data_IF_497060732090
#
_entry.id   IF_497060732090
#
_cell.length_a   1.000
_cell.length_b   1.000
_cell.length_c   1.000
_cell.angle_alpha   90.00
_cell.angle_beta   90.00
_cell.angle_gamma   90.00
#
_symmetry.space_group_name_H-M   'P 1'
#
loop_
_entity.id
_entity.type
_entity.pdbx_description
1 polymer ?
#
# COMPACT_ATOMS: atom_id res chain seq x y z
N UNK A 1 2.69 -0.15 7.75
CA UNK A 1 2.12 0.65 6.75
C UNK A 1 1.34 1.52 6.58
N UNK A 2 1.48 2.61 7.72
CA UNK A 2 0.25 3.66 7.95
C UNK A 2 0.56 5.13 8.14
N UNK A 3 2.19 5.04 7.98
CA UNK A 3 2.77 6.12 8.84
C UNK A 3 3.36 7.10 8.25
N UNK A 4 3.49 6.89 6.52
CA UNK A 4 3.90 8.30 5.99
C UNK A 4 2.99 8.46 4.73
N UNK A 5 1.73 8.34 5.00
CA UNK A 5 0.13 7.91 3.88
C UNK A 5 0.39 9.54 3.38
N UNK A 6 0.33 10.43 4.06
CA UNK A 6 0.33 12.02 4.22
C UNK A 6 1.75 12.64 3.76
N UNK A 7 2.67 12.35 4.27
CA UNK A 7 4.24 12.60 3.56
C UNK A 7 4.19 13.56 2.18
N UNK A 8 3.85 12.69 1.14
CA UNK A 8 3.88 12.88 -0.17
C UNK A 8 2.77 14.50 -0.37
N UNK A 9 1.69 14.67 0.07
CA UNK A 9 0.78 15.43 -0.02
C UNK A 9 1.27 16.91 0.70
N UNK A 10 2.06 16.14 1.78
CA UNK A 10 2.65 17.52 2.42
C UNK A 10 4.19 18.32 1.80
N UNK A 11 4.66 17.11 1.20
CA UNK A 11 5.93 17.31 0.64
C UNK A 11 5.56 18.07 -1.28
N UNK A 12 4.10 18.08 -1.54
CA UNK A 12 3.79 18.30 -2.90
C UNK A 12 2.97 19.35 -2.87
N UNK A 13 2.35 19.97 -1.69
CA UNK A 13 1.50 20.97 -1.43
C UNK A 13 0.03 20.16 -1.98
N UNK A 14 -0.06 19.28 -1.95
CA UNK A 14 -1.42 18.78 -2.52
C UNK A 14 -2.49 18.74 -0.92
N UNK A 15 -3.85 19.33 -1.37
CA UNK A 15 -5.18 18.74 -0.81
C UNK A 15 -5.72 17.28 -1.07
N UNK A 16 -5.86 16.63 -0.03
CA UNK A 16 -6.64 15.42 -0.06
C UNK A 16 -7.78 15.01 0.61
N UNK A 17 -9.02 14.47 0.78
CA UNK A 17 -9.22 13.86 1.81
C UNK A 17 -8.93 12.50 2.60
N UNK A 18 -8.80 13.31 4.03
CA UNK A 18 -8.07 12.60 5.19
C UNK A 18 -8.71 11.41 5.37
N UNK A 19 -10.29 11.36 5.34
CA UNK A 19 -10.56 10.09 6.00
C UNK A 19 -10.29 8.61 4.68
N UNK A 20 -10.87 9.12 3.38
CA UNK A 20 -10.56 8.34 2.17
C UNK A 20 -9.18 7.99 2.39
N UNK A 21 -8.17 8.65 2.36
CA UNK A 21 -6.74 8.17 2.31
C UNK A 21 -6.73 7.48 3.77
N UNK A 22 -7.20 7.41 5.05
CA UNK A 22 -6.91 7.18 6.05
C UNK A 22 -7.40 5.94 5.84
N UNK A 23 -8.93 5.51 5.57
CA UNK A 23 -9.70 4.13 5.40
C UNK A 23 -8.66 3.41 4.32
N UNK A 24 -8.39 3.80 3.18
CA UNK A 24 -7.38 2.79 2.12
C UNK A 24 -6.33 2.31 2.51
N UNK A 25 -5.58 3.33 3.31
CA UNK A 25 -4.01 2.59 3.64
C UNK A 25 -4.52 1.73 5.00
N UNK A 26 -5.30 2.10 5.61
CA UNK A 26 -6.20 0.51 6.50
C UNK A 26 -5.97 -0.65 5.55
N UNK A 27 -7.12 -0.58 4.79
CA UNK A 27 -7.43 -1.61 3.93
C UNK A 27 -6.67 -2.76 2.71
N UNK A 28 -5.76 -1.50 2.10
CA UNK A 28 -5.31 -1.80 0.75
C UNK A 28 -4.41 -3.36 0.67
N UNK A 29 -3.72 -3.65 1.98
CA UNK A 29 -3.57 -5.34 2.18
C UNK A 29 -3.91 -6.08 2.77
N UNK A 30 -5.49 -5.73 2.85
CA UNK A 30 -6.40 -7.03 3.81
C UNK A 30 -6.33 -8.36 3.11
N UNK A 31 -6.11 -8.71 1.71
CA UNK A 31 -6.44 -9.78 1.16
C UNK A 31 -5.28 -10.48 1.21
N UNK A 32 -4.01 -9.60 1.73
CA UNK A 32 -2.88 -10.53 2.21
C UNK A 32 -3.14 -11.44 3.50
N UNK A 33 -4.35 -10.79 4.17
CA UNK A 33 -3.84 -11.42 5.37
C UNK A 33 -4.73 -13.08 5.78
N UNK A 34 -4.20 -13.87 6.54
CA UNK A 34 -4.53 -15.43 6.84
C UNK A 34 -6.05 -15.81 7.00
N UNK A 35 -6.79 -14.81 6.86
CA UNK A 35 -8.14 -14.96 6.50
C UNK A 35 -8.97 -14.73 5.19
N UNK A 36 -8.24 -13.98 4.37
CA UNK A 36 -8.38 -13.74 2.90
C UNK A 36 -7.56 -14.26 1.83
N UNK A 37 -6.23 -14.62 2.03
CA UNK A 37 -5.02 -14.57 0.97
C UNK A 37 -5.60 -15.92 0.44
N UNK A 38 -6.15 -16.66 0.61
CA UNK A 38 -6.79 -18.41 0.43
C UNK A 38 -7.77 -18.75 -0.34
N UNK A 39 -8.80 -16.99 -0.46
CA UNK A 39 -10.44 -17.03 -1.10
C UNK A 39 -10.13 -16.66 -2.55
N UNK A 40 -9.18 -15.95 -2.85
CA UNK A 40 -8.66 -15.92 -4.25
C UNK A 40 -10.25 -15.59 -5.50
N UNK A 41 -10.97 -14.88 -5.50
CA UNK A 41 -12.04 -14.77 -5.89
C UNK A 41 -11.68 -14.03 -7.67
N UNK A 42 -9.64 -12.92 -7.32
CA UNK A 42 -9.93 -12.00 -8.30
C UNK A 42 -8.53 -12.48 -8.67
N UNK A 43 -8.49 -11.83 -9.55
CA UNK A 43 -6.75 -12.14 -10.32
C UNK A 43 -5.61 -11.27 -9.81
N UNK A 44 -5.56 -10.20 -8.70
CA UNK A 44 -5.03 -9.71 -8.06
C UNK A 44 -5.11 -9.45 -6.57
N UNK A 45 -4.70 -9.31 -5.78
CA UNK A 45 -4.72 -9.24 -4.02
C UNK A 45 -4.98 -7.98 -3.51
N UNK A 46 -4.66 -7.11 -4.55
CA UNK A 46 -5.03 -5.12 -4.49
C UNK A 46 -6.93 -5.34 -5.01
N UNK A 47 -7.38 -5.78 -6.05
CA UNK A 47 -8.54 -5.61 -6.41
C UNK A 47 -9.30 -6.84 -5.11
N UNK A 48 -9.02 -7.98 -4.63
CA UNK A 48 -9.73 -8.52 -3.34
C UNK A 48 -10.20 -7.68 -2.44
N UNK A 49 -8.89 -7.27 -2.24
CA UNK A 49 -8.95 -5.85 -0.87
C UNK A 49 -9.56 -4.37 -1.10
N UNK A 50 -9.81 -3.94 -2.28
CA UNK A 50 -10.72 -3.23 -2.71
C UNK A 50 -12.24 -3.80 -2.71
N UNK A 51 -12.52 -5.23 -3.08
CA UNK A 51 -13.58 -5.50 -2.85
C UNK A 51 -13.93 -5.77 -1.48
N UNK A 52 -13.26 -6.12 -0.48
CA UNK A 52 -13.41 -6.71 0.72
C UNK A 52 -13.98 -5.38 1.86
N UNK A 53 -12.76 -4.29 1.30
CA UNK A 53 -13.31 -2.97 2.23
C UNK A 53 -14.35 -2.22 1.78
N UNK A 54 -15.02 -2.54 0.08
CA UNK A 54 -16.02 -1.56 -0.27
C UNK A 54 -17.24 -2.29 0.90
N UNK A 55 -17.32 -3.74 0.41
CA UNK A 55 -18.16 -4.50 1.09
C UNK A 55 -18.40 -4.27 2.99
N UNK A 56 -17.16 -4.48 3.63
CA UNK A 56 -16.91 -3.66 4.99
C UNK A 56 -17.53 -2.26 4.89
N UNK A 57 -17.26 -1.38 4.38
CA UNK A 57 -17.96 0.20 4.37
C UNK A 57 -19.48 -0.26 4.51
N UNK A 58 -19.62 -0.42 2.99
CA UNK A 58 -21.19 -1.05 2.98
C UNK A 58 -22.05 -1.47 4.40
N UNK A 59 -21.24 -2.39 4.80
CA UNK A 59 -22.13 -3.25 6.14
C UNK A 59 -21.54 -2.02 7.17
N UNK A 60 -21.32 -0.87 7.10
CA UNK A 60 -20.75 0.17 8.43
C UNK A 60 -21.75 0.87 8.05
N UNK A 61 -22.75 1.37 6.82
CA UNK A 61 -23.22 1.80 6.76
C UNK A 61 -22.46 3.76 6.07
N UNK A 62 -21.45 3.41 5.76
CA UNK A 62 -20.86 4.50 4.77
C UNK A 62 -21.51 4.67 4.11
N UNK A 63 -20.71 5.96 3.48
CA UNK A 63 -21.74 6.67 1.74
C UNK A 63 -20.58 5.47 0.89
N UNK A 64 -21.92 5.68 -0.19
CA UNK A 64 -21.27 4.90 -1.62
C UNK A 64 -20.81 5.01 -2.36
N UNK A 65 -20.46 7.10 -2.35
CA UNK A 65 -19.11 7.52 -3.23
C UNK A 65 -17.73 7.32 -2.07
N UNK A 66 -18.03 7.40 -0.91
CA UNK A 66 -16.51 7.37 -0.13
C UNK A 66 -16.72 5.16 -0.20
N UNK A 67 -17.54 4.27 -0.39
CA UNK A 67 -16.80 2.96 -0.55
C UNK A 67 -16.24 2.70 -1.70
N UNK A 68 -17.19 3.21 -3.13
CA UNK A 68 -16.53 3.47 -4.31
C UNK A 68 -15.00 3.83 -4.25
N UNK A 69 -15.15 5.30 -3.70
CA UNK A 69 -13.44 5.61 -3.89
C UNK A 69 -12.45 4.78 -2.69
N UNK A 70 -13.07 4.21 -2.17
CA UNK A 70 -11.71 3.88 -1.12
C UNK A 70 -11.47 2.39 -1.81
N UNK A 71 -12.62 1.55 -2.94
CA UNK A 71 -12.14 0.77 -3.89
C UNK A 71 -11.03 0.86 -4.26
N UNK A 72 -11.35 2.20 -5.26
CA UNK A 72 -10.86 2.73 -6.49
C UNK A 72 -9.29 3.07 -6.08
N UNK A 73 -8.95 3.40 -5.35
CA UNK A 73 -7.79 3.92 -4.42
C UNK A 73 -6.67 2.68 -3.79
N UNK A 74 -7.82 1.54 -3.66
CA UNK A 74 -6.73 0.67 -3.30
C UNK A 74 -6.94 -0.43 -4.45
N UNK A 75 -7.38 -0.73 -5.45
CA UNK A 75 -7.40 -1.30 -6.46
C UNK A 75 -6.47 -0.72 -6.90
N UNK A 76 -5.91 0.43 -7.44
CA UNK A 76 -4.92 0.87 -8.39
C UNK A 76 -3.38 0.98 -7.64
N UNK A 77 -3.85 0.66 -6.14
CA UNK A 77 -2.11 0.86 -5.75
C UNK A 77 -0.68 -0.41 -5.90
N UNK A 78 -1.61 -1.05 -6.52
CA UNK A 78 -0.33 -2.10 -7.46
C UNK A 78 -0.15 -1.45 -8.63
N UNK A 79 -0.41 -0.69 -8.88
CA UNK A 79 -0.32 -0.11 -10.62
C UNK A 79 1.58 0.22 -10.77
N UNK A 80 2.10 0.01 -11.73
CA UNK A 80 3.46 0.44 -12.45
C UNK A 80 3.21 1.82 -11.99
N UNK A 81 2.40 2.91 -12.25
CA UNK A 81 2.55 4.31 -12.03
C UNK A 81 1.28 4.57 -12.06
N UNK A 82 1.03 5.59 -11.07
CA UNK A 82 -0.49 6.32 -10.82
C UNK A 82 -0.32 7.44 -11.17
N UNK A 83 -0.94 8.65 -12.53
CA UNK A 83 -0.33 9.90 -12.58
C UNK A 83 -1.74 10.13 -11.54
N UNK A 84 -1.04 12.13 -10.96
CA UNK A 84 -1.34 12.93 -10.06
C UNK A 84 -3.09 12.90 -10.71
N UNK A 85 -4.00 12.94 -10.23
CA UNK A 85 -5.68 13.06 -10.55
C UNK A 85 -6.25 11.97 -11.10
N UNK A 86 -5.85 11.13 -11.40
CA UNK A 86 -6.44 10.00 -11.56
C UNK A 86 -7.13 8.89 -10.83
N UNK A 87 -8.23 7.90 -11.08
CA UNK A 87 -9.66 7.39 -10.53
C UNK A 87 -9.89 7.94 -9.83
N UNK A 88 -10.01 7.79 -8.22
CA UNK A 88 -10.59 8.96 -7.14
C UNK A 88 -10.11 9.85 -6.48
N UNK A 89 -8.95 10.30 -7.60
CA UNK A 89 -8.57 11.53 -7.27
C UNK A 89 -6.90 11.85 -6.89
N UNK A 90 -6.55 12.50 -5.94
CA UNK A 90 -4.78 12.19 -5.44
C UNK A 90 -5.04 11.41 -4.94
N UNK A 91 -5.60 10.77 -3.65
CA UNK A 91 -5.83 9.73 -2.53
C UNK A 91 -5.28 8.40 -3.48
N UNK A 92 -5.30 8.38 -4.82
CA UNK A 92 -5.08 7.00 -5.30
C UNK A 92 -3.58 7.44 -5.51
N UNK A 93 -2.74 8.55 -5.92
CA UNK A 93 -1.43 8.66 -6.08
C UNK A 93 -0.89 8.52 -4.43
N UNK A 94 -1.52 9.21 -3.87
CA UNK A 94 -0.57 9.71 -2.35
C UNK A 94 -0.45 8.24 -1.96
N UNK A 95 -1.58 7.16 -2.01
CA UNK A 95 -1.84 5.71 -1.57
C UNK A 95 -0.71 4.90 -2.24
N UNK A 96 -0.38 4.76 -3.59
CA UNK A 96 0.59 4.51 -4.41
C UNK A 96 2.01 4.65 -3.97
N UNK A 97 2.43 6.28 -3.64
CA UNK A 97 3.41 7.03 -3.29
C UNK A 97 4.08 6.32 -2.12
N UNK A 98 3.12 6.02 -1.05
CA UNK A 98 3.24 5.62 0.43
C UNK A 98 3.47 4.65 -0.11
N UNK A 99 2.69 3.91 -0.19
CA UNK A 99 3.14 1.95 -0.28
C UNK A 99 3.96 1.53 -0.88
N UNK A 100 4.61 2.14 -2.20
CA UNK A 100 6.26 2.12 -3.06
C UNK A 100 7.06 2.62 -1.91
N UNK A 101 7.06 3.84 -0.89
CA UNK A 101 7.89 3.73 -0.25
C UNK A 101 8.44 3.05 0.66
N UNK A 102 7.31 2.53 1.74
CA UNK A 102 7.07 1.54 2.26
C UNK A 102 7.33 0.17 2.44
N UNK A 103 7.67 -0.23 1.38
CA UNK A 103 7.69 -1.33 0.30
C UNK A 103 9.28 -1.05 0.03
N UNK A 104 9.03 -0.65 -1.26
CA UNK A 104 10.61 -0.62 -1.84
C UNK A 104 11.86 0.38 -1.54
N UNK A 105 11.45 1.43 -0.57
CA UNK A 105 12.07 2.57 -0.53
C UNK A 105 11.99 3.60 -1.64
N UNK A 106 11.49 3.52 -2.27
CA UNK A 106 10.93 4.39 -3.75
C UNK A 106 11.07 5.72 -2.98
N UNK A 107 11.87 6.78 -3.67
CA UNK A 107 11.78 8.19 -3.16
C UNK A 107 12.50 8.31 -1.20
N UNK A 108 13.07 7.55 -0.88
CA UNK A 108 13.36 7.18 0.42
C UNK A 108 14.30 8.65 0.93
N UNK A 109 15.49 9.10 -0.09
CA UNK A 109 15.92 10.15 -0.43
C UNK A 109 15.76 11.33 0.00
N UNK A 110 14.08 11.55 -0.07
CA UNK A 110 13.69 12.76 -0.14
C UNK A 110 12.61 12.57 1.31
N UNK A 111 12.78 11.75 1.79
CA UNK A 111 12.00 11.40 3.52
C UNK A 111 13.00 12.17 4.40
N UNK A 112 13.12 13.20 5.23
CA UNK A 112 13.87 13.81 6.28
C UNK A 112 14.22 11.81 7.26
N UNK A 113 15.92 11.75 7.38
CA UNK A 113 16.05 10.92 8.83
C UNK A 113 15.01 11.25 9.92
N UNK A 114 14.54 11.82 10.39
CA UNK A 114 13.94 12.66 11.57
C UNK A 114 12.63 12.27 11.54
N UNK A 115 12.42 11.87 10.42
CA UNK A 115 10.74 11.67 10.34
C UNK A 115 10.47 10.07 9.96
N UNK A 116 12.05 9.75 9.32
CA UNK A 116 12.04 8.26 9.49
C UNK A 116 12.06 7.36 10.74
N UNK A 117 12.37 8.42 11.90
CA UNK A 117 13.12 8.03 13.11
C UNK A 117 11.81 7.74 13.88
N UNK A 118 11.16 9.06 14.13
CA UNK A 118 9.84 9.34 14.70
C UNK A 118 8.97 8.71 14.04
N UNK A 119 8.64 7.90 12.80
CA UNK A 119 7.76 6.91 12.23
C UNK A 119 7.84 5.35 13.00
N UNK A 120 9.76 4.92 13.12
CA UNK A 120 9.59 3.83 13.47
C UNK A 120 9.66 3.49 14.61
N UNK A 121 9.69 4.58 15.25
CA UNK A 121 9.73 4.62 17.08
C UNK A 121 8.44 4.41 17.39
N UNK A 122 7.48 4.74 16.88
CA UNK A 122 6.28 4.30 17.28
C UNK A 122 5.43 2.98 16.22
N UNK A 123 5.96 3.31 15.31
CA UNK A 123 5.23 1.40 14.58
C UNK A 123 6.89 1.00 13.95
N UNK A 124 7.24 0.05 14.69
CA UNK A 124 8.57 -0.74 14.13
C UNK A 124 8.43 -1.60 13.02
N UNK A 125 9.71 -1.40 12.34
CA UNK A 125 9.25 -2.61 10.20
C UNK A 125 10.04 -4.05 11.29
N UNK A 126 10.12 -3.72 12.40
CA UNK A 126 10.85 -5.44 12.66
C UNK A 126 10.47 -6.63 12.16
N UNK A 127 11.11 -7.20 10.79
CA UNK A 127 10.47 -8.35 10.47
C UNK A 127 9.83 -8.51 9.50
N UNK A 128 9.10 -6.95 8.87
CA UNK A 128 8.80 -6.57 7.39
C UNK A 128 9.36 -6.93 6.06
N UNK A 129 10.18 -6.87 5.92
CA UNK A 129 11.18 -7.19 4.66
C UNK A 129 10.57 -8.83 4.56
N UNK A 130 10.94 -9.35 5.43
CA UNK A 130 10.82 -10.68 5.52
C UNK A 130 9.47 -11.20 5.43
N UNK A 131 8.51 -10.28 5.96
CA UNK A 131 7.10 -11.15 5.96
C UNK A 131 6.23 -10.35 4.70
N UNK A 132 6.81 -9.61 4.07
CA UNK A 132 6.27 -8.73 3.06
C UNK A 132 6.73 -10.01 2.00
N UNK A 133 8.18 -10.09 1.37
CA UNK A 133 8.49 -11.16 1.08
C UNK A 133 7.89 -12.25 0.62
N UNK A 134 7.96 -13.10 1.83
CA UNK A 134 7.28 -14.37 1.58
C UNK A 134 5.67 -13.91 1.07
N UNK A 135 4.82 -13.30 1.63
CA UNK A 135 3.41 -12.99 1.38
C UNK A 135 3.48 -12.53 -0.14
N UNK A 136 4.39 -11.74 -0.92
CA UNK A 136 4.64 -11.77 -2.51
C UNK A 136 5.07 -13.04 -3.29
N UNK A 137 5.81 -13.60 -2.58
CA UNK A 137 6.09 -14.80 -3.17
C UNK A 137 4.93 -15.54 -3.26
N UNK A 138 4.29 -15.91 -2.15
CA UNK A 138 3.06 -16.77 -2.27
C UNK A 138 2.37 -16.15 -3.04
N UNK A 139 1.85 -14.60 -2.99
CA UNK A 139 0.78 -14.68 -4.41
C UNK A 139 1.43 -14.30 -5.41
N UNK A 140 2.56 -14.30 -6.05
CA UNK A 140 2.74 -14.75 -7.12
C UNK A 140 3.01 -16.18 -7.80
N UNK A 141 2.86 -16.97 -6.53
CA UNK A 141 2.43 -18.55 -7.03
C UNK A 141 1.32 -18.53 -7.00
N UNK A 142 0.25 -18.05 -6.37
CA UNK A 142 -1.44 -18.35 -6.64
C UNK A 142 -1.99 -17.93 -7.09
N UNK A 143 -1.45 -16.62 -7.63
CA UNK A 143 -1.87 -15.79 -8.55
C UNK A 143 -1.15 -15.11 -9.56
N UNK A 144 -1.06 -16.03 -10.59
CA UNK A 144 0.20 -15.96 -11.92
C UNK A 144 -0.35 -14.83 -12.33
N UNK A 145 -1.12 -14.10 -12.94
CA UNK A 145 -1.30 -13.28 -13.98
C UNK A 145 -2.00 -12.21 -13.18
N UNK A 146 -1.70 -12.22 -11.41
CA UNK A 146 -1.61 -10.61 -10.86
C UNK A 146 -0.29 -9.57 -11.40
N UNK A 147 -0.55 -8.40 -11.06
CA UNK A 147 0.29 -7.48 -10.68
C UNK A 147 1.80 -7.93 -9.58
N UNK A 148 1.13 -8.37 -8.56
CA UNK A 148 2.18 -8.90 -7.82
C UNK A 148 2.92 -9.76 -8.34
N UNK A 149 2.62 -10.97 -9.30
CA UNK A 149 3.25 -11.59 -9.50
C UNK A 149 4.26 -11.29 -11.25
N UNK A 150 3.62 -10.40 -11.69
CA UNK A 150 4.58 -9.70 -12.62
C UNK A 150 5.68 -8.91 -11.70
N UNK A 151 5.51 -8.13 -10.97
CA UNK A 151 6.92 -7.37 -9.67
C UNK A 151 7.53 -8.45 -9.50
N UNK A 152 6.89 -9.50 -8.76
CA UNK A 152 7.85 -10.41 -8.11
C UNK A 152 8.77 -11.08 -9.29
N UNK A 153 8.46 -11.54 -10.25
CA UNK A 153 9.22 -12.08 -11.66
C UNK A 153 10.14 -10.56 -11.82
N UNK A 154 10.19 -9.33 -12.06
CA UNK A 154 10.98 -8.76 -12.53
C UNK A 154 11.72 -7.99 -11.07
N UNK A 155 11.79 -8.70 -10.14
CA UNK A 155 12.66 -8.58 -9.00
C UNK A 155 12.15 -7.51 -7.55
N UNK A 156 10.76 -7.64 -7.95
CA UNK A 156 10.57 -7.07 -6.23
C UNK A 156 11.10 -7.42 -4.89
N UNK A 157 11.81 -8.38 -5.05
CA UNK A 157 12.29 -9.15 -3.66
C UNK A 157 13.79 -7.94 -3.23
N UNK A 158 14.14 -7.31 -4.43
CA UNK A 158 15.45 -6.82 -4.08
C UNK A 158 15.38 -5.60 -3.03
N UNK A 159 14.33 -4.28 -4.35
CA UNK A 159 14.17 -3.27 -2.81
C UNK A 159 13.32 -3.56 -2.30
N UNK A 160 12.64 -4.45 -1.82
CA UNK A 160 12.03 -4.98 -0.23
C UNK A 160 12.94 -5.18 0.71
N UNK A 161 14.31 -6.25 0.22
CA UNK A 161 15.42 -6.55 1.30
C UNK A 161 16.19 -5.78 1.27
N UNK A 162 16.48 -4.59 0.83
CA UNK A 162 17.39 -3.40 0.27
C UNK A 162 16.78 -2.05 0.81
N UNK A 163 15.21 -1.75 1.31
CA UNK A 163 14.99 -0.76 1.47
C UNK A 163 15.81 0.27 2.70
N UNK A 164 16.02 1.28 2.74
CA UNK A 164 16.70 2.17 3.47
C UNK A 164 16.16 2.47 4.77
N UNK A 165 14.76 2.36 4.80
CA UNK A 165 14.16 2.90 5.97
C UNK A 165 14.05 1.32 7.23
N UNK A 166 14.77 0.47 6.51
CA UNK A 166 14.72 -0.96 7.59
C UNK A 166 16.03 -0.41 8.12
N UNK A 167 17.07 0.22 7.51
CA UNK A 167 18.54 0.60 7.45
C UNK A 167 18.42 1.36 8.94
N UNK A 168 17.51 3.05 8.45
CA UNK A 168 17.79 3.88 9.24
C UNK A 168 16.93 3.53 10.84
N UNK A 169 16.05 2.84 11.25
CA UNK A 169 15.70 2.27 12.72
C UNK A 169 16.96 2.33 13.50
N UNK A 170 17.70 1.58 13.01
CA UNK A 170 19.14 1.51 13.69
C UNK A 170 20.41 2.46 14.15
N UNK A 171 20.18 3.23 13.31
CA UNK A 171 21.19 4.18 13.71
C UNK A 171 20.77 5.68 14.59
#
# INVERSE_FOLDING_TARGET
MLVLRDFFAQLEGHRYDPELLYISSLFHDIALTRQFRDQRPYACFAVEGADLAKVWLARNNADDALAANVAEVIAAHMDVHVPVGSGAGIETYLLHEAAHLDVAGTRASQVPSSYTRLVAGRHPRTGFARAFSDAMKYESLQRKASRAAVLWKVGMAIPINTNPLDSAAHR
#
